data_IF_791840151092
#
_entry.id   IF_791840151092
#
_cell.length_a   1.000
_cell.length_b   1.000
_cell.length_c   1.000
_cell.angle_alpha   90.00
_cell.angle_beta   90.00
_cell.angle_gamma   90.00
#
_symmetry.space_group_name_H-M   'P 1'
#
loop_
_entity.id
_entity.type
_entity.pdbx_description
1 polymer ?
#
# COMPACT_ATOMS: atom_id res chain seq x y z
N UNK A 1 23.28 -4.60 -32.46
CA UNK A 1 23.08 -4.86 -31.43
C UNK A 1 21.52 -4.86 -31.37
N UNK A 2 20.57 -5.54 -30.90
CA UNK A 2 19.01 -5.22 -30.42
C UNK A 2 19.26 -5.19 -28.90
N UNK A 3 19.13 -3.76 -28.72
CA UNK A 3 19.08 -3.48 -27.31
C UNK A 3 17.82 -3.77 -26.72
N UNK A 4 17.92 -4.88 -25.82
CA UNK A 4 17.21 -5.41 -24.85
C UNK A 4 17.00 -4.79 -23.89
N UNK A 5 15.38 -4.36 -23.98
CA UNK A 5 14.99 -3.40 -22.72
C UNK A 5 15.04 -4.49 -21.58
N UNK A 6 15.22 -3.96 -20.86
CA UNK A 6 15.57 -4.83 -19.44
C UNK A 6 14.61 -4.25 -18.07
N UNK A 7 13.48 -5.00 -17.88
CA UNK A 7 13.04 -4.52 -17.13
C UNK A 7 13.34 -3.95 -15.36
N UNK A 8 13.16 -2.75 -15.39
CA UNK A 8 13.39 -1.82 -14.62
C UNK A 8 13.33 -2.40 -13.35
N UNK A 9 14.60 -2.01 -12.71
CA UNK A 9 14.15 -2.82 -10.84
C UNK A 9 13.86 -1.81 -10.18
N UNK A 10 13.66 -0.98 -10.87
CA UNK A 10 13.13 0.40 -10.30
C UNK A 10 11.78 0.11 -9.53
N UNK A 11 11.09 0.47 -8.14
CA UNK A 11 9.82 0.34 -7.44
C UNK A 11 8.81 0.46 -8.71
N UNK A 12 8.12 -0.28 -8.87
CA UNK A 12 6.82 0.40 -9.64
C UNK A 12 6.18 1.73 -8.99
N UNK A 13 5.14 2.66 -9.53
CA UNK A 13 4.42 3.37 -8.88
C UNK A 13 3.49 2.44 -8.12
N UNK A 14 2.96 1.70 -8.32
CA UNK A 14 1.72 0.90 -7.38
C UNK A 14 2.40 0.47 -6.34
N UNK A 15 3.83 -0.44 -6.43
CA UNK A 15 4.24 -1.03 -5.17
C UNK A 15 4.89 0.17 -4.47
N UNK A 16 5.70 1.57 -4.38
CA UNK A 16 5.33 2.66 -3.78
C UNK A 16 4.20 3.37 -3.24
N UNK A 17 3.08 3.15 -4.05
CA UNK A 17 2.43 3.65 -3.68
C UNK A 17 1.50 2.55 -2.78
N UNK A 18 1.69 1.37 -2.71
CA UNK A 18 1.09 0.39 -1.69
C UNK A 18 1.85 0.79 -0.44
N UNK A 19 3.31 0.86 -0.45
CA UNK A 19 3.84 1.30 0.89
C UNK A 19 3.73 2.20 1.52
N UNK A 20 3.67 3.46 0.93
CA UNK A 20 3.08 4.34 1.06
C UNK A 20 1.67 4.30 2.51
N UNK A 21 0.89 3.87 1.31
CA UNK A 21 -0.51 3.72 1.65
C UNK A 21 -0.54 2.93 3.28
N UNK A 22 0.50 1.68 3.19
CA UNK A 22 0.25 0.78 4.48
C UNK A 22 0.61 1.59 5.47
N UNK A 23 1.97 2.67 5.46
CA UNK A 23 2.80 3.57 6.46
C UNK A 23 1.69 4.35 6.94
N UNK A 24 0.90 4.77 5.72
CA UNK A 24 -0.41 5.81 6.81
C UNK A 24 -1.29 5.15 7.00
N UNK A 25 -1.97 4.34 7.09
CA UNK A 25 -2.67 3.31 7.78
C UNK A 25 -2.09 2.27 9.06
N UNK A 26 -1.11 2.64 8.88
CA UNK A 26 -0.38 2.20 10.22
C UNK A 26 -0.18 3.07 11.33
N UNK A 27 0.21 4.36 10.64
CA UNK A 27 0.02 6.21 11.91
C UNK A 27 -1.56 5.81 12.07
N UNK A 28 -2.11 5.88 11.74
CA UNK A 28 -3.49 6.33 11.81
C UNK A 28 -4.74 5.26 12.73
N UNK A 29 -3.81 3.84 12.81
CA UNK A 29 -4.09 2.44 13.51
C UNK A 29 -3.52 2.83 14.89
N UNK A 30 -2.26 3.37 15.22
CA UNK A 30 -1.43 3.83 16.25
C UNK A 30 -2.31 5.16 17.35
N UNK A 31 -2.74 5.86 16.38
CA UNK A 31 -3.43 6.80 16.67
C UNK A 31 -4.91 6.65 17.10
N UNK A 32 -5.43 5.89 16.42
CA UNK A 32 -6.77 5.61 17.06
C UNK A 32 -6.87 4.56 18.18
N UNK A 33 -5.90 3.90 18.32
CA UNK A 33 -5.97 2.65 18.88
C UNK A 33 -5.05 3.92 20.85
N UNK A 34 -4.32 4.60 20.17
CA UNK A 34 -3.81 5.56 21.51
C UNK A 34 -5.57 6.19 21.90
N UNK A 35 -6.03 6.60 21.34
CA UNK A 35 -7.09 7.71 21.34
C UNK A 35 -8.36 6.74 22.00
N UNK A 36 -8.50 5.81 21.56
CA UNK A 36 -9.69 4.67 21.60
C UNK A 36 -9.20 3.20 21.90
N UNK A 37 -9.37 2.77 23.13
CA UNK A 37 -8.74 1.84 23.63
C UNK A 37 -9.51 0.49 23.02
N UNK A 38 -11.18 0.77 22.97
CA UNK A 38 -12.00 -0.30 22.61
C UNK A 38 -11.75 -0.40 21.05
N UNK A 39 -11.07 0.34 19.98
CA UNK A 39 -10.43 -0.58 18.92
C UNK A 39 -9.41 -1.16 18.80
N UNK A 40 -9.08 -2.00 19.95
CA UNK A 40 -8.01 -2.62 19.77
C UNK A 40 -7.54 -3.83 19.56
N UNK A 41 -9.40 -4.55 19.07
CA UNK A 41 -9.73 -5.98 18.46
C UNK A 41 -8.79 -6.36 16.78
N UNK A 42 -7.80 -6.82 16.86
CA UNK A 42 -7.40 -7.34 16.09
C UNK A 42 -8.41 -7.34 14.44
N UNK A 43 -9.47 -8.26 14.59
CA UNK A 43 -10.30 -8.03 13.82
C UNK A 43 -10.96 -7.04 13.25
N UNK A 44 -10.87 -6.06 13.61
CA UNK A 44 -11.26 -5.00 13.14
C UNK A 44 -10.06 -4.21 11.90
N UNK A 45 -8.97 -4.33 11.87
CA UNK A 45 -8.05 -3.87 11.53
C UNK A 45 -6.95 -4.63 10.29
N UNK A 46 -7.76 -6.09 10.46
CA UNK A 46 -7.08 -7.50 10.34
C UNK A 46 -7.85 -7.13 8.05
N UNK A 47 -9.00 -7.03 7.88
CA UNK A 47 -9.59 -6.63 6.69
C UNK A 47 -8.90 -5.00 5.90
N UNK A 48 -8.25 -4.14 6.85
CA UNK A 48 -7.91 -2.58 6.01
C UNK A 48 -6.85 -2.77 5.73
N UNK A 49 -5.87 -3.69 5.42
CA UNK A 49 -4.67 -3.84 4.19
C UNK A 49 -5.38 -4.20 2.82
N UNK A 50 -6.03 -4.95 2.98
CA UNK A 50 -6.79 -5.75 1.41
C UNK A 50 -7.33 -4.62 0.91
N UNK A 51 -8.23 -3.77 1.63
CA UNK A 51 -9.19 -2.46 1.32
C UNK A 51 -8.38 -1.19 0.63
N UNK A 52 -7.05 -0.90 1.49
CA UNK A 52 -6.24 0.15 1.56
C UNK A 52 -5.57 -0.43 0.37
N UNK A 53 -5.15 -1.69 0.21
CA UNK A 53 -4.56 -2.07 -1.42
C UNK A 53 -5.10 -1.97 -2.34
N UNK A 54 -6.72 -2.41 -2.34
CA UNK A 54 -7.47 -2.64 -3.86
C UNK A 54 -7.79 -1.15 -3.84
N UNK A 55 -8.12 -0.41 -3.36
CA UNK A 55 -8.52 1.11 -3.22
C UNK A 55 -7.15 1.63 -4.32
N UNK A 56 -6.12 1.70 -3.51
CA UNK A 56 -4.94 2.51 -4.14
C UNK A 56 -4.01 1.57 -5.24
N UNK A 57 -4.59 0.61 -5.65
CA UNK A 57 -3.73 -0.41 -6.75
C UNK A 57 -5.13 -0.07 -8.16
N UNK A 58 -6.06 0.31 -7.54
CA UNK A 58 -7.14 1.18 -8.52
C UNK A 58 -6.70 2.46 -9.12
N UNK A 59 -6.65 3.27 -8.12
CA UNK A 59 -6.17 4.38 -8.27
C UNK A 59 -4.93 4.71 -9.40
N UNK A 60 -3.86 3.83 -8.49
CA UNK A 60 -2.21 4.10 -9.13
C UNK A 60 -2.52 3.42 -10.31
N UNK A 61 -2.33 3.82 -11.51
CA UNK A 61 -2.19 3.53 -12.97
C UNK A 61 -0.42 3.13 -12.90
N UNK A 62 0.17 1.73 -13.27
CA UNK A 62 1.62 1.79 -13.17
C UNK A 62 1.70 1.68 -14.68
N UNK A 63 2.89 2.28 -15.18
CA UNK A 63 3.14 1.80 -17.29
C UNK A 63 3.75 0.66 -16.99
N UNK A 64 3.32 -0.24 -18.13
CA UNK A 64 3.97 -1.28 -18.38
C UNK A 64 5.16 -1.52 -18.12
N UNK A 65 6.04 -2.56 -17.12
CA UNK A 65 7.23 -2.31 -16.75
C UNK A 65 7.80 -2.94 -18.08
N UNK A 66 8.20 -2.25 -19.02
CA UNK A 66 8.99 -2.42 -20.28
C UNK A 66 10.50 -3.13 -20.02
#
# INVERSE_FOLDING_TARGET
>A
MATVEQPSALPTNKLTAAMASASIAGIIKALILHQFPDFAEPAIWEPLPYLVGGVVGWFVKDKPNV
#
